data_IF_196738787320
#
_entry.id   IF_196738787320
#
_cell.length_a   1.000
_cell.length_b   1.000
_cell.length_c   1.000
_cell.angle_alpha   90.00
_cell.angle_beta   90.00
_cell.angle_gamma   90.00
#
_symmetry.space_group_name_H-M   'P 1'
#
loop_
_entity.id
_entity.type
_entity.pdbx_description
1 polymer ?
#
# COMPACT_ATOMS: atom_id res chain seq x y z
N UNK A 1 -15.28 52.08 -4.33
CA UNK A 1 -14.95 51.24 -3.41
C UNK A 1 -16.27 50.84 -2.69
N UNK A 2 -16.66 49.40 -3.10
CA UNK A 2 -17.42 48.17 -2.87
C UNK A 2 -16.95 47.48 -2.04
N UNK A 3 -17.10 47.03 -0.79
CA UNK A 3 -16.54 45.92 0.59
C UNK A 3 -17.23 44.54 -0.29
N UNK A 4 -17.00 43.54 -1.04
CA UNK A 4 -17.23 42.31 -0.71
C UNK A 4 -17.51 41.51 0.28
N UNK A 5 -18.18 41.45 1.04
CA UNK A 5 -18.64 40.49 2.04
C UNK A 5 -18.95 39.03 1.65
N UNK A 6 -18.34 38.10 1.56
CA UNK A 6 -18.40 37.12 0.99
C UNK A 6 -18.58 36.09 2.52
N UNK A 7 -19.44 35.88 2.51
CA UNK A 7 -20.03 35.33 3.97
C UNK A 7 -19.72 33.41 3.83
N UNK A 8 -18.94 33.41 4.89
CA UNK A 8 -18.59 31.77 5.00
C UNK A 8 -19.98 31.24 6.45
N UNK A 9 -21.06 30.33 5.09
CA UNK A 9 -21.56 29.28 5.96
C UNK A 9 -21.07 28.16 5.77
N UNK A 10 -20.47 27.29 6.80
CA UNK A 10 -20.59 26.01 6.96
C UNK A 10 -20.86 25.65 8.22
N UNK A 11 -21.25 25.03 9.01
CA UNK A 11 -21.88 23.93 10.11
C UNK A 11 -22.86 23.60 9.86
N UNK A 12 -23.03 22.48 10.44
CA UNK A 12 -24.03 21.72 10.73
C UNK A 12 -25.13 21.16 9.92
N UNK A 13 -25.33 19.78 9.41
CA UNK A 13 -25.86 18.50 9.23
C UNK A 13 -25.13 17.14 9.20
N UNK A 14 -24.98 16.77 10.48
CA UNK A 14 -24.45 14.89 10.44
C UNK A 14 -25.21 14.54 11.20
N UNK A 15 -26.86 14.36 11.29
CA UNK A 15 -27.30 13.39 12.57
C UNK A 15 -28.26 12.72 11.70
N UNK A 16 -28.63 11.56 12.16
CA UNK A 16 -29.33 10.53 11.37
C UNK A 16 -29.35 10.00 10.21
N UNK A 17 -29.38 8.17 10.87
CA UNK A 17 -29.87 7.02 9.69
C UNK A 17 -28.82 6.52 8.84
N UNK A 18 -28.03 5.84 9.62
CA UNK A 18 -28.00 4.62 8.34
C UNK A 18 -29.25 3.49 8.87
N UNK A 19 -30.25 3.35 8.24
CA UNK A 19 -30.93 2.10 8.45
C UNK A 19 -30.47 0.93 8.19
N UNK A 20 -29.93 -0.40 8.83
CA UNK A 20 -29.90 -1.73 8.62
C UNK A 20 -30.14 -2.14 7.79
N UNK A 21 -29.26 -2.13 6.81
CA UNK A 21 -29.44 -3.06 5.42
C UNK A 21 -29.64 -4.56 5.64
N UNK A 22 -30.89 -4.92 5.86
CA UNK A 22 -31.32 -6.20 5.67
C UNK A 22 -30.76 -7.21 4.58
N UNK A 23 -30.02 -8.01 4.77
CA UNK A 23 -29.70 -8.88 4.58
C UNK A 23 -30.29 -10.01 3.35
N UNK A 24 -30.91 -9.61 2.29
CA UNK A 24 -31.90 -10.58 1.84
C UNK A 24 -30.98 -11.87 1.18
N UNK A 25 -31.31 -12.40 2.23
CA UNK A 25 -30.08 -13.88 1.27
C UNK A 25 -31.01 -14.46 0.09
N UNK A 26 -30.32 -13.73 -1.00
CA UNK A 26 -31.04 -14.34 -2.46
C UNK A 26 -30.71 -15.78 -1.96
N UNK A 27 -31.17 -16.87 -1.64
CA UNK A 27 -30.93 -18.58 -2.59
C UNK A 27 -31.15 -18.27 -3.82
N UNK A 28 -30.00 -17.95 -4.74
CA UNK A 28 -29.69 -18.64 -6.29
C UNK A 28 -30.05 -20.07 -5.97
N UNK A 29 -31.20 -20.56 -6.50
CA UNK A 29 -31.07 -22.32 -6.43
C UNK A 29 -30.33 -22.19 -8.03
N UNK A 30 -29.34 -22.98 -7.57
CA UNK A 30 -28.18 -23.71 -8.43
C UNK A 30 -29.37 -24.56 -9.39
N UNK A 31 -29.86 -24.10 -10.65
CA UNK A 31 -29.72 -24.94 -11.93
C UNK A 31 -28.67 -25.71 -12.65
N UNK A 32 -28.51 -27.05 -12.14
CA UNK A 32 -27.44 -27.98 -12.63
C UNK A 32 -27.73 -27.71 -14.22
N UNK A 33 -26.93 -27.08 -14.96
CA UNK A 33 -26.63 -26.86 -16.58
C UNK A 33 -26.68 -28.79 -17.09
N UNK A 34 -27.65 -29.48 -17.69
CA UNK A 34 -27.21 -30.49 -18.51
C UNK A 34 -26.42 -30.50 -19.07
N UNK A 35 -25.74 -31.89 -18.50
CA UNK A 35 -24.65 -32.46 -19.12
C UNK A 35 -24.21 -32.29 -20.35
N UNK A 36 -24.02 -32.02 -21.40
CA UNK A 36 -24.08 -32.28 -22.95
C UNK A 36 -22.54 -33.44 -23.24
N UNK A 37 -23.07 -34.34 -23.91
CA UNK A 37 -21.98 -35.53 -23.88
C UNK A 37 -21.19 -34.97 -24.34
N UNK A 38 -19.67 -34.97 -24.28
CA UNK A 38 -18.50 -34.78 -25.14
C UNK A 38 -18.62 -35.71 -25.95
N UNK A 39 -18.29 -35.02 -27.43
CA UNK A 39 -18.16 -35.71 -28.38
C UNK A 39 -16.41 -36.21 -28.68
N UNK A 40 -16.81 -37.23 -29.71
CA UNK A 40 -15.75 -38.66 -29.48
C UNK A 40 -14.09 -37.95 -29.82
N UNK A 41 -12.67 -37.99 -29.33
CA UNK A 41 -11.80 -37.43 -29.57
C UNK A 41 -11.32 -37.34 -30.94
N UNK A 42 -10.78 -36.28 -30.85
CA UNK A 42 -9.50 -36.08 -32.11
C UNK A 42 -8.60 -36.94 -32.54
N UNK A 43 -8.52 -37.46 -33.89
CA UNK A 43 -7.37 -38.35 -34.07
C UNK A 43 -5.81 -37.25 -33.94
N UNK A 44 -5.04 -38.57 -33.26
CA UNK A 44 -3.65 -38.56 -32.87
C UNK A 44 -2.81 -37.58 -33.84
N UNK A 45 -1.89 -36.78 -33.73
CA UNK A 45 -0.93 -36.36 -34.79
C UNK A 45 -0.02 -36.91 -34.61
N UNK A 46 0.93 -37.02 -36.12
CA UNK A 46 2.14 -38.12 -36.04
C UNK A 46 3.23 -37.49 -35.07
N UNK A 47 3.90 -38.46 -34.89
CA UNK A 47 5.17 -37.97 -34.10
C UNK A 47 6.44 -37.37 -34.87
N UNK A 48 7.23 -36.41 -34.69
CA UNK A 48 8.15 -35.72 -34.93
C UNK A 48 8.91 -36.55 -34.51
N UNK A 49 10.39 -36.80 -35.85
CA UNK A 49 11.06 -37.35 -35.58
C UNK A 49 12.71 -36.72 -35.06
N UNK A 50 13.24 -37.76 -34.17
CA UNK A 50 14.83 -37.49 -34.24
C UNK A 50 15.72 -36.74 -34.66
N UNK A 51 15.98 -35.04 -34.62
CA UNK A 51 17.31 -34.64 -35.34
C UNK A 51 18.68 -35.04 -34.21
N UNK A 52 19.85 -35.37 -35.05
CA UNK A 52 20.47 -35.85 -34.89
C UNK A 52 21.17 -35.10 -35.25
N UNK A 53 22.45 -33.96 -34.33
CA UNK A 53 23.32 -32.88 -34.13
C UNK A 53 24.84 -34.01 -34.97
N UNK A 54 25.45 -33.58 -35.81
CA UNK A 54 26.81 -33.59 -36.42
C UNK A 54 27.66 -33.07 -35.63
N UNK A 55 28.45 -33.68 -34.56
CA UNK A 55 29.92 -33.24 -33.59
C UNK A 55 30.71 -32.85 -34.75
N UNK A 56 30.95 -31.43 -34.70
CA UNK A 56 32.36 -31.07 -35.32
C UNK A 56 33.54 -30.61 -34.45
N UNK A 57 34.63 -31.14 -34.50
CA UNK A 57 35.37 -30.50 -33.85
C UNK A 57 36.53 -30.20 -34.85
N UNK A 58 36.57 -28.59 -34.37
CA UNK A 58 37.79 -27.73 -35.45
C UNK A 58 39.05 -27.75 -34.89
N UNK A 59 40.20 -28.08 -34.97
CA UNK A 59 41.86 -27.80 -34.15
C UNK A 59 42.03 -26.07 -34.69
N UNK A 60 42.63 -25.58 -33.78
CA UNK A 60 42.85 -24.04 -34.24
C UNK A 60 44.54 -24.02 -34.40
N UNK A 61 44.85 -23.24 -35.56
CA UNK A 61 46.29 -23.45 -35.40
C UNK A 61 46.78 -22.42 -34.60
N UNK A 62 48.55 -22.73 -34.33
CA UNK A 62 49.02 -21.46 -33.23
C UNK A 62 49.59 -20.85 -33.44
N UNK A 63 49.79 -19.25 -33.19
CA UNK A 63 49.57 -17.87 -33.43
C UNK A 63 51.31 -18.02 -33.83
N UNK A 64 51.10 -16.94 -34.57
CA UNK A 64 52.94 -16.71 -34.74
C UNK A 64 52.70 -15.16 -34.33
N UNK A 65 54.02 -14.54 -34.58
CA UNK A 65 54.70 -13.66 -33.83
C UNK A 65 54.42 -12.06 -34.45
N UNK A 66 53.65 -11.23 -32.91
CA UNK A 66 53.49 -10.16 -33.03
C UNK A 66 54.97 -9.34 -33.26
N UNK A 67 54.63 -8.34 -34.55
CA UNK A 67 55.54 -7.01 -34.82
C UNK A 67 54.82 -5.75 -33.68
N UNK A 68 56.03 -5.10 -33.36
CA UNK A 68 55.53 -3.70 -32.58
C UNK A 68 54.91 -2.51 -33.21
N UNK A 69 53.75 -2.62 -33.17
CA UNK A 69 52.87 -1.46 -33.15
C UNK A 69 53.06 0.02 -32.59
N UNK A 70 53.93 0.88 -33.59
CA UNK A 70 54.02 2.50 -32.70
C UNK A 70 52.85 3.25 -32.60
N UNK A 71 52.85 3.63 -31.24
CA UNK A 71 51.52 4.51 -30.39
C UNK A 71 51.59 5.80 -30.86
N UNK A 72 50.42 6.43 -31.78
CA UNK A 72 49.73 7.85 -31.57
C UNK A 72 49.09 8.36 -30.60
N UNK A 73 49.81 9.25 -30.30
CA UNK A 73 49.25 10.40 -29.12
C UNK A 73 47.93 10.32 -29.05
N UNK A 74 47.09 9.54 -28.34
CA UNK A 74 45.64 9.90 -28.24
C UNK A 74 45.24 10.93 -27.10
N UNK A 75 45.16 12.17 -28.08
CA UNK A 75 44.14 13.07 -26.81
C UNK A 75 43.17 12.73 -25.66
N UNK A 76 43.52 12.41 -24.89
CA UNK A 76 42.29 12.45 -23.64
C UNK A 76 41.49 13.54 -23.54
N UNK A 77 40.09 13.15 -24.34
CA UNK A 77 39.20 13.91 -23.59
C UNK A 77 38.48 13.91 -22.57
N UNK A 78 38.86 13.91 -21.90
CA UNK A 78 38.17 13.38 -20.18
C UNK A 78 36.76 13.08 -20.74
N UNK A 79 36.25 11.90 -20.55
CA UNK A 79 34.89 12.27 -20.35
C UNK A 79 33.70 13.28 -19.31
N UNK A 80 33.14 14.04 -19.92
CA UNK A 80 32.70 14.77 -18.95
C UNK A 80 31.45 14.17 -18.06
N UNK A 81 32.13 13.95 -16.66
CA UNK A 81 31.31 13.92 -16.05
C UNK A 81 29.58 13.94 -15.87
N UNK A 82 28.87 13.25 -16.42
CA UNK A 82 27.19 13.20 -16.29
C UNK A 82 26.95 13.28 -14.55
N UNK A 83 26.71 14.58 -14.29
CA UNK A 83 26.35 14.46 -12.77
C UNK A 83 25.38 13.45 -12.97
N UNK A 84 24.61 12.69 -12.34
CA UNK A 84 23.86 12.00 -11.61
C UNK A 84 22.42 12.78 -11.88
N UNK A 85 21.49 12.51 -12.58
CA UNK A 85 20.06 13.23 -12.36
C UNK A 85 19.89 13.30 -11.14
N UNK A 86 19.65 14.40 -10.28
CA UNK A 86 19.40 14.32 -9.03
C UNK A 86 18.36 13.64 -8.49
N UNK A 87 17.76 12.53 -8.13
CA UNK A 87 16.15 11.53 -7.97
C UNK A 87 15.93 12.73 -7.31
N UNK A 88 14.77 13.23 -7.81
CA UNK A 88 13.65 14.30 -7.58
C UNK A 88 13.38 13.31 -6.13
N UNK A 89 13.28 14.41 -5.03
CA UNK A 89 12.79 14.28 -3.57
C UNK A 89 11.83 13.46 -3.58
N UNK A 90 11.91 12.43 -2.82
CA UNK A 90 10.92 11.02 -3.03
C UNK A 90 9.00 11.77 -2.99
N UNK A 91 9.27 12.79 -2.50
CA UNK A 91 7.74 13.28 -2.03
C UNK A 91 6.76 13.56 -2.81
N UNK A 92 7.53 14.03 -4.15
CA UNK A 92 7.26 14.81 -5.21
C UNK A 92 6.69 13.66 -6.15
N UNK A 93 6.77 12.92 -6.13
CA UNK A 93 6.35 11.56 -7.03
C UNK A 93 5.44 10.24 -6.32
N UNK A 94 5.47 10.54 -4.81
CA UNK A 94 4.52 9.68 -4.06
C UNK A 94 3.99 10.37 -2.75
N UNK A 95 2.86 10.37 -2.49
CA UNK A 95 2.74 11.23 -0.87
C UNK A 95 1.49 10.40 -0.57
N UNK A 96 1.38 9.70 0.94
CA UNK A 96 0.40 8.93 1.37
C UNK A 96 -1.01 10.19 1.80
N UNK A 97 -2.40 9.69 1.29
CA UNK A 97 -3.48 10.44 1.92
C UNK A 97 -3.36 10.43 3.38
N UNK A 98 -3.61 10.67 4.40
CA UNK A 98 -3.63 10.44 5.54
C UNK A 98 -5.13 10.10 6.06
N UNK A 99 -6.12 11.17 5.32
CA UNK A 99 -7.47 10.89 4.95
C UNK A 99 -8.19 11.60 3.72
N UNK A 100 -9.33 11.47 3.30
CA UNK A 100 -9.48 11.52 2.11
C UNK A 100 -9.56 13.39 1.59
N UNK A 101 -9.24 14.30 2.51
CA UNK A 101 -8.44 15.90 2.42
C UNK A 101 -7.57 16.09 2.89
N UNK A 102 -6.15 15.52 3.91
CA UNK A 102 -5.19 15.52 4.03
C UNK A 102 -4.45 15.01 3.34
N UNK A 103 -2.86 15.41 3.10
CA UNK A 103 -2.20 15.00 2.27
C UNK A 103 -0.77 14.88 3.54
N UNK A 104 0.09 13.67 3.33
CA UNK A 104 1.39 13.80 4.47
C UNK A 104 2.65 14.38 3.21
N UNK A 105 2.77 15.46 4.46
CA UNK A 105 4.45 16.40 3.41
C UNK A 105 5.55 15.39 3.91
N UNK A 106 5.65 14.98 5.55
CA UNK A 106 6.69 14.14 6.44
C UNK A 106 5.93 13.24 7.15
N UNK A 107 6.75 11.96 6.91
CA UNK A 107 6.36 10.81 7.91
C UNK A 107 7.48 10.62 8.79
N UNK A 108 8.70 11.95 8.91
CA UNK A 108 9.81 11.91 10.03
C UNK A 108 10.05 13.33 10.27
N UNK A 109 8.96 14.30 10.63
CA UNK A 109 9.09 15.24 10.93
C UNK A 109 10.10 15.68 12.23
N UNK A 110 10.36 17.11 12.11
CA UNK A 110 10.91 17.71 13.19
C UNK A 110 9.88 18.52 14.30
N UNK A 111 9.49 18.12 15.30
CA UNK A 111 8.92 18.66 16.18
C UNK A 111 9.05 20.12 16.57
N UNK A 112 10.22 20.73 16.29
CA UNK A 112 10.99 21.97 16.89
C UNK A 112 10.27 22.79 15.24
N UNK A 113 9.28 22.27 14.43
CA UNK A 113 8.40 22.97 12.98
C UNK A 113 7.36 23.43 13.94
N UNK A 114 7.01 22.93 14.79
CA UNK A 114 5.57 23.32 15.14
C UNK A 114 5.80 24.52 15.84
N UNK A 115 4.59 25.17 15.84
CA UNK A 115 4.18 27.10 16.64
C UNK A 115 2.83 26.54 17.14
N UNK A 116 2.93 27.12 18.73
CA UNK A 116 1.86 27.06 20.06
C UNK A 116 1.25 26.11 20.49
N UNK A 117 0.08 26.20 20.42
CA UNK A 117 -0.18 24.67 21.56
C UNK A 117 -0.85 23.43 20.72
N UNK A 118 -0.86 22.54 21.44
CA UNK A 118 -1.32 21.47 20.64
C UNK A 118 -3.17 21.45 20.82
N UNK A 119 -3.73 21.36 19.34
CA UNK A 119 -5.48 21.19 19.72
C UNK A 119 -5.85 19.70 19.62
N UNK A 120 -6.71 19.02 20.79
CA UNK A 120 -7.58 18.29 20.87
C UNK A 120 -7.88 17.88 18.58
N UNK A 121 -7.80 16.37 18.52
CA UNK A 121 -8.62 16.08 17.51
C UNK A 121 -9.36 14.72 17.59
N UNK A 122 -10.85 15.13 17.74
CA UNK A 122 -11.48 14.44 18.24
C UNK A 122 -11.43 12.81 16.87
N UNK A 123 -10.84 12.11 17.09
CA UNK A 123 -10.47 10.85 16.25
C UNK A 123 -11.46 9.50 17.27
N UNK A 124 -12.34 8.45 16.29
CA UNK A 124 -12.78 7.34 17.00
C UNK A 124 -12.01 6.29 17.61
N UNK A 125 -10.82 6.37 17.22
CA UNK A 125 -9.76 4.68 17.49
C UNK A 125 -8.37 5.84 18.00
N UNK A 126 -8.04 6.73 17.78
CA UNK A 126 -7.15 7.60 18.37
C UNK A 126 -6.58 8.57 18.76
N UNK A 127 -5.76 9.01 19.77
CA UNK A 127 -5.80 10.49 20.76
C UNK A 127 -5.19 10.99 19.48
N UNK A 128 -5.82 12.27 18.64
CA UNK A 128 -4.77 12.98 17.66
C UNK A 128 -5.09 14.20 18.23
N UNK A 129 -3.87 14.94 18.17
CA UNK A 129 -3.62 16.42 17.94
C UNK A 129 -2.87 16.96 16.92
N UNK A 130 -3.15 18.43 16.98
CA UNK A 130 -2.28 19.06 15.85
C UNK A 130 -1.65 20.52 16.72
N UNK A 131 -0.66 21.02 16.04
CA UNK A 131 -0.72 22.37 15.53
C UNK A 131 -0.26 22.78 14.45
N UNK A 132 -0.09 24.40 14.16
CA UNK A 132 0.71 25.32 13.62
C UNK A 132 1.61 24.92 12.91
N UNK A 133 2.40 24.81 11.99
CA UNK A 133 3.59 24.73 11.44
C UNK A 133 4.73 25.72 11.38
N UNK A 134 5.24 26.40 11.54
CA UNK A 134 6.52 27.55 11.63
C UNK A 134 6.89 27.29 9.77
N UNK A 135 6.76 27.86 8.73
CA UNK A 135 6.82 27.32 7.79
C UNK A 135 8.30 27.79 7.11
N UNK A 136 8.58 28.50 8.50
CA UNK A 136 10.54 29.67 7.98
C UNK A 136 11.43 28.43 8.42
N UNK A 137 10.74 27.06 8.96
CA UNK A 137 11.41 26.30 9.87
C UNK A 137 11.38 24.79 9.24
N UNK A 138 10.84 24.84 7.82
CA UNK A 138 10.33 23.58 7.16
C UNK A 138 11.59 23.73 6.00
N UNK A 139 12.30 22.49 5.82
CA UNK A 139 13.03 22.18 4.69
C UNK A 139 12.72 23.03 3.85
N UNK A 140 13.23 23.08 2.68
CA UNK A 140 13.24 24.10 1.29
C UNK A 140 12.64 23.12 0.12
N UNK A 141 12.75 21.93 0.24
CA UNK A 141 12.16 20.88 -0.27
C UNK A 141 10.20 20.92 -0.06
N UNK A 142 10.22 20.97 1.44
CA UNK A 142 8.81 20.55 1.93
C UNK A 142 7.71 21.80 1.56
N UNK A 143 8.58 23.59 1.92
CA UNK A 143 8.11 24.20 1.64
C UNK A 143 7.87 24.72 0.11
N UNK A 144 8.25 24.39 -0.77
CA UNK A 144 8.39 24.14 -2.12
C UNK A 144 7.08 23.08 -2.48
N UNK A 145 7.04 22.25 -1.82
CA UNK A 145 5.36 21.56 -1.94
C UNK A 145 4.49 22.69 -1.84
N UNK A 146 4.28 23.24 -0.82
CA UNK A 146 2.97 24.54 -0.84
C UNK A 146 2.60 24.98 -1.95
N UNK A 147 1.01 24.94 -1.70
CA UNK A 147 0.20 25.39 -3.10
C UNK A 147 0.98 24.84 -4.33
N UNK A 148 1.67 23.85 -4.15
CA UNK A 148 1.16 22.80 -5.53
C UNK A 148 0.21 22.04 -6.13
N UNK A 149 -0.02 22.06 -7.84
CA UNK A 149 -1.12 21.39 -7.90
C UNK A 149 -0.63 19.54 -7.88
N UNK A 150 -1.44 19.03 -7.48
CA UNK A 150 -1.11 17.44 -7.21
C UNK A 150 -2.36 16.98 -8.08
N UNK A 151 -2.12 15.32 -8.38
CA UNK A 151 -3.49 14.73 -8.98
C UNK A 151 -3.22 13.56 -7.75
N UNK A 152 -4.87 13.10 -7.44
CA UNK A 152 -4.86 12.93 -6.33
C UNK A 152 -5.29 11.42 -7.02
N UNK A 153 -4.60 10.20 -6.46
CA UNK A 153 -5.57 8.67 -6.55
C UNK A 153 -5.97 7.59 -5.77
N UNK A 154 -6.68 6.86 -5.68
CA UNK A 154 -7.46 6.14 -5.20
C UNK A 154 -6.88 4.74 -6.19
N UNK A 155 -7.83 3.52 -5.67
CA UNK A 155 -7.58 1.94 -5.88
C UNK A 155 -7.39 1.48 -7.63
N UNK A 156 -8.07 2.56 -8.05
CA UNK A 156 -8.34 2.00 -9.83
C UNK A 156 -7.69 3.90 -10.73
N UNK A 157 -6.89 4.39 -10.21
CA UNK A 157 -6.24 5.46 -10.76
C UNK A 157 -6.82 6.81 -10.19
N UNK A 158 -6.67 7.82 -10.83
CA UNK A 158 -6.56 9.46 -10.69
C UNK A 158 -8.42 9.75 -10.36
N UNK A 159 -8.52 10.31 -9.08
CA UNK A 159 -9.83 10.49 -8.48
C UNK A 159 -10.08 12.20 -8.71
N UNK A 160 -8.75 12.94 -8.63
CA UNK A 160 -9.01 14.33 -8.63
C UNK A 160 -7.70 14.98 -9.08
N UNK A 161 -8.10 16.33 -9.31
CA UNK A 161 -6.64 17.54 -9.50
C UNK A 161 -6.94 18.08 -8.13
N UNK A 162 -6.14 18.60 -6.90
CA UNK A 162 -6.07 19.50 -6.10
C UNK A 162 -4.82 20.27 -5.62
N UNK A 163 -5.12 21.66 -5.06
CA UNK A 163 -3.51 21.93 -4.50
C UNK A 163 -3.70 21.94 -3.41
N UNK A 164 -2.17 21.77 -2.73
CA UNK A 164 -1.93 21.49 -1.34
C UNK A 164 -1.89 22.65 -0.94
N UNK A 165 -2.47 22.89 0.60
CA UNK A 165 -3.05 23.97 1.34
C UNK A 165 -1.60 24.68 1.83
N UNK A 166 -1.80 26.39 1.36
CA UNK A 166 -0.43 26.81 2.04
C UNK A 166 -0.09 26.80 3.42
N UNK A 167 -0.86 26.53 4.46
CA UNK A 167 -0.62 26.33 5.65
C UNK A 167 -0.58 24.80 6.35
N UNK A 168 0.78 24.17 6.72
CA UNK A 168 0.71 22.85 6.69
C UNK A 168 0.60 23.02 8.43
N UNK A 169 0.06 21.12 9.01
CA UNK A 169 0.08 21.04 10.56
C UNK A 169 0.86 20.34 10.77
N UNK A 170 1.55 20.06 11.98
CA UNK A 170 2.50 19.19 12.84
C UNK A 170 1.36 18.43 13.64
N UNK A 171 0.93 17.08 12.72
CA UNK A 171 -0.17 16.06 13.48
C UNK A 171 0.53 15.24 14.48
N UNK A 172 0.22 14.90 15.24
CA UNK A 172 0.35 13.53 16.17
C UNK A 172 -0.49 13.05 16.29
N UNK A 173 -0.10 11.70 16.39
CA UNK A 173 -1.26 10.11 16.54
C UNK A 173 -0.61 9.23 17.57
N UNK A 174 -1.70 8.46 18.26
CA UNK A 174 -1.23 7.93 19.64
C UNK A 174 -2.11 6.76 19.05
N UNK A 175 -2.03 5.96 19.34
CA UNK A 175 -3.15 5.07 19.08
C UNK A 175 -2.32 3.84 20.33
N UNK A 176 -3.43 3.30 20.68
CA UNK A 176 -2.95 2.91 22.16
C UNK A 176 -4.04 2.90 23.11
N UNK A 177 -3.60 2.12 25.13
CA UNK A 177 -4.50 2.46 25.96
C UNK A 177 -4.76 3.62 26.25
N UNK A 178 -5.87 4.53 26.73
CA UNK A 178 -6.20 5.79 27.07
C UNK A 178 -5.59 5.23 28.66
N UNK A 179 -6.32 4.13 29.04
CA UNK A 179 -5.60 4.37 30.99
C UNK A 179 -4.24 4.33 31.26
N UNK A 180 -3.31 4.37 30.17
CA UNK A 180 -1.96 4.33 30.72
C UNK A 180 -1.26 5.92 30.91
N UNK A 181 -2.04 6.63 30.06
CA UNK A 181 -2.17 8.18 30.32
C UNK A 181 -3.15 9.23 31.22
N UNK A 182 -4.67 8.25 31.24
CA UNK A 182 -5.25 9.13 31.83
C UNK A 182 -5.82 8.19 32.89
N UNK A 183 -6.92 8.90 33.80
CA UNK A 183 -7.21 8.47 35.09
C UNK A 183 -8.79 7.62 34.70
N UNK A 184 -9.30 8.21 33.94
CA UNK A 184 -10.61 8.12 33.33
C UNK A 184 -10.91 8.36 31.78
N UNK A 185 -12.17 7.48 31.25
CA UNK A 185 -12.47 8.23 29.84
C UNK A 185 -12.99 9.72 30.17
N UNK A 186 -13.28 9.86 30.80
CA UNK A 186 -14.08 11.27 30.99
C UNK A 186 -12.93 12.64 30.83
N UNK A 187 -12.05 12.13 31.71
CA UNK A 187 -10.80 13.38 31.44
C UNK A 187 -10.16 13.34 29.72
N UNK A 188 -10.21 12.34 29.55
CA UNK A 188 -10.36 12.59 27.36
C UNK A 188 -11.22 12.90 27.17
N UNK A 189 -12.74 12.85 27.65
CA UNK A 189 -13.75 13.50 26.65
C UNK A 189 -13.90 15.04 26.81
N UNK A 190 -13.48 15.47 28.34
CA UNK A 190 -13.34 16.84 28.97
C UNK A 190 -12.08 17.09 27.79
N UNK A 191 -11.06 16.87 27.15
CA UNK A 191 -10.31 17.53 26.77
C UNK A 191 -10.65 17.85 25.28
N UNK A 192 -11.24 16.62 24.64
CA UNK A 192 -12.24 16.91 23.28
C UNK A 192 -12.89 18.42 23.56
N UNK A 193 -13.76 17.93 24.45
CA UNK A 193 -14.72 18.95 25.01
C UNK A 193 -13.78 20.67 24.79
N UNK A 194 -13.35 20.37 25.37
CA UNK A 194 -12.35 22.07 25.39
C UNK A 194 -11.21 22.03 24.17
N UNK A 195 -11.63 21.60 23.35
CA UNK A 195 -10.46 21.30 22.05
C UNK A 195 -8.78 21.80 22.27
N UNK A 196 -8.16 21.54 23.40
CA UNK A 196 -6.59 21.53 24.00
C UNK A 196 -6.58 20.23 24.91
N UNK A 197 -5.38 19.83 24.73
CA UNK A 197 -4.63 18.92 25.24
C UNK A 197 -3.81 19.37 26.95
N UNK A 198 -3.56 18.52 27.70
CA UNK A 198 -2.64 18.91 28.63
C UNK A 198 -1.24 19.81 27.97
N UNK A 199 -0.53 20.74 28.87
CA UNK A 199 0.35 21.11 28.12
C UNK A 199 1.03 20.52 28.84
N UNK A 200 1.36 19.24 29.49
CA UNK A 200 2.70 18.34 29.48
C UNK A 200 2.17 17.05 29.13
N UNK A 201 1.67 16.65 28.26
CA UNK A 201 0.95 15.73 27.33
C UNK A 201 1.76 15.25 26.65
N UNK A 202 2.31 16.43 25.51
CA UNK A 202 3.64 15.98 24.61
C UNK A 202 4.89 15.55 25.06
N UNK A 203 5.03 16.07 26.70
CA UNK A 203 6.25 15.64 27.73
C UNK A 203 6.25 14.22 28.37
N UNK A 204 4.74 13.90 28.33
CA UNK A 204 4.08 12.38 29.25
C UNK A 204 4.49 11.20 28.18
N UNK A 205 3.79 11.99 27.06
CA UNK A 205 3.77 10.41 26.11
C UNK A 205 5.29 10.33 24.97
N UNK A 206 5.92 12.07 25.69
CA UNK A 206 7.04 11.78 24.54
C UNK A 206 7.33 11.13 22.77
N UNK A 207 8.38 10.12 23.22
CA UNK A 207 8.40 9.25 22.10
C UNK A 207 6.58 8.37 21.40
N UNK A 208 5.78 8.07 22.31
CA UNK A 208 5.44 7.23 22.04
C UNK A 208 4.34 8.24 20.72
N UNK A 209 4.39 9.12 20.68
CA UNK A 209 3.32 10.01 19.58
C UNK A 209 4.23 9.99 18.25
N UNK A 210 3.16 9.05 17.30
CA UNK A 210 3.86 8.95 15.78
C UNK A 210 3.39 10.62 15.05
N UNK A 211 4.70 11.24 14.70
CA UNK A 211 4.40 12.65 14.24
C UNK A 211 4.74 12.47 12.54
N UNK A 212 3.33 13.49 11.75
CA UNK A 212 3.40 13.73 10.97
C UNK A 212 3.42 15.29 10.21
N UNK A 213 3.91 15.67 9.33
CA UNK A 213 3.76 17.14 8.66
C UNK A 213 2.55 16.79 7.61
N UNK A 214 1.20 17.51 7.81
CA UNK A 214 0.72 17.68 6.88
C UNK A 214 0.00 18.52 6.52
N UNK A 215 -0.90 18.25 5.23
CA UNK A 215 -1.56 19.99 4.85
C UNK A 215 -2.97 19.56 4.33
N UNK A 216 -4.16 20.33 4.30
CA UNK A 216 -5.17 20.04 4.03
C UNK A 216 -5.20 20.73 2.06
N UNK A 217 -5.83 19.72 1.91
CA UNK A 217 -6.07 19.53 -0.23
C UNK A 217 -6.95 20.91 -0.73
N UNK A 218 -6.91 21.62 -1.26
CA UNK A 218 -7.94 22.16 -2.01
C UNK A 218 -8.25 21.67 -3.22
N UNK A 219 -9.66 21.21 -3.05
CA UNK A 219 -10.17 20.74 -4.78
C UNK A 219 -11.78 21.32 -5.00
N UNK A 220 -11.98 21.66 -6.07
CA UNK A 220 -13.24 21.76 -7.03
C UNK A 220 -13.84 20.92 -7.11
N UNK A 221 -13.27 19.70 -7.67
CA UNK A 221 -14.17 17.91 -7.53
C UNK A 221 -13.90 17.26 -6.44
N UNK A 222 -14.89 16.44 -6.44
CA UNK A 222 -14.80 15.10 -5.47
C UNK A 222 -13.30 14.23 -5.35
N UNK A 223 -13.19 14.23 -3.80
CA UNK A 223 -11.76 13.07 -3.90
C UNK A 223 -11.64 12.02 -3.01
N UNK A 224 -13.04 11.42 -3.21
CA UNK A 224 -13.65 10.92 -2.59
C UNK A 224 -12.50 9.00 -3.05
N UNK A 225 -12.46 8.72 -1.94
CA UNK A 225 -11.60 7.03 -2.16
C UNK A 225 -9.81 7.28 -2.34
N UNK A 226 -9.79 8.61 -2.07
CA UNK A 226 -8.22 9.07 -2.11
C UNK A 226 -7.62 8.49 -1.27
N UNK A 227 -6.51 7.90 -1.95
CA UNK A 227 -5.29 6.67 -1.34
C UNK A 227 -3.85 7.70 -0.86
N UNK A 228 -3.71 8.41 -1.72
CA UNK A 228 -2.17 8.80 -2.60
C UNK A 228 -2.52 9.96 -3.47
N UNK A 229 -1.22 10.88 -3.63
CA UNK A 229 -1.16 11.80 -4.74
C UNK A 229 0.48 11.88 -5.10
N UNK A 230 0.29 12.55 -6.14
CA UNK A 230 1.84 13.32 -6.98
C UNK A 230 1.53 14.40 -7.67
N UNK A 231 2.75 15.28 -7.41
CA UNK A 231 2.88 16.54 -8.32
C UNK A 231 2.51 16.15 -9.73
N UNK A 232 1.30 17.13 -10.05
CA UNK A 232 0.69 17.43 -11.49
C UNK A 232 1.56 17.38 -12.80
N UNK A 233 2.51 18.21 -12.39
CA UNK A 233 3.61 18.34 -13.57
C UNK A 233 4.45 17.29 -13.89
N UNK A 234 3.89 16.00 -13.00
CA UNK A 234 4.61 15.08 -13.65
C UNK A 234 4.18 13.73 -14.86
N UNK A 235 5.23 12.77 -15.43
CA UNK A 235 4.03 11.96 -16.22
C UNK A 235 3.19 11.10 -15.36
N UNK A 236 2.13 10.99 -16.40
CA UNK A 236 1.47 10.01 -15.60
C UNK A 236 1.65 8.58 -15.04
N UNK A 237 1.96 8.26 -13.71
CA UNK A 237 2.41 6.97 -12.93
C UNK A 237 1.29 5.63 -13.56
N UNK A 238 1.90 4.54 -13.86
CA UNK A 238 1.29 3.50 -13.81
C UNK A 238 0.94 2.75 -12.76
N UNK A 239 -0.52 3.01 -12.52
CA UNK A 239 -1.23 2.42 -11.75
C UNK A 239 -1.78 0.95 -12.02
N UNK A 240 -2.07 -0.05 -11.41
CA UNK A 240 -2.84 -1.26 -11.70
C UNK A 240 -3.63 -1.29 -10.96
N UNK A 241 -5.17 -1.74 -12.13
CA UNK A 241 -6.17 -1.69 -10.79
C UNK A 241 -6.85 -3.03 -10.79
N UNK A 242 -7.80 -3.63 -9.34
CA UNK A 242 -8.19 -5.00 -9.39
C UNK A 242 -8.90 -4.60 -10.75
N UNK A 243 -8.71 -6.02 -11.09
CA UNK A 243 -9.75 -6.68 -12.42
C UNK A 243 -9.87 -8.42 -11.92
N UNK A 244 -11.92 -8.62 -12.43
CA UNK A 244 -12.15 -9.67 -12.39
C UNK A 244 -11.50 -10.75 -13.26
N UNK A 245 -10.75 -12.14 -12.90
CA UNK A 245 -9.99 -13.01 -13.74
C UNK A 245 -11.20 -13.51 -14.88
N UNK A 246 -10.75 -13.58 -16.08
CA UNK A 246 -11.03 -14.05 -16.94
C UNK A 246 -10.15 -14.58 -18.05
N UNK A 247 -10.80 -15.94 -18.59
CA UNK A 247 -10.19 -16.87 -19.47
C UNK A 247 -8.82 -17.86 -18.86
N UNK A 248 -7.76 -16.76 -19.43
CA UNK A 248 -6.41 -17.62 -19.20
C UNK A 248 -6.01 -17.14 -17.62
N UNK A 249 -6.53 -15.98 -17.34
CA UNK A 249 -6.48 -15.35 -15.99
C UNK A 249 -7.00 -16.12 -14.90
N UNK A 250 -7.64 -16.63 -15.05
CA UNK A 250 -9.04 -17.44 -14.03
C UNK A 250 -7.80 -19.25 -13.57
N UNK A 251 -7.07 -19.43 -15.06
CA UNK A 251 -6.15 -20.75 -15.43
C UNK A 251 -4.82 -20.19 -14.48
N UNK A 252 -4.20 -18.75 -14.35
CA UNK A 252 -3.02 -18.51 -13.72
C UNK A 252 -3.48 -17.96 -12.39
N UNK A 253 -4.71 -17.39 -11.98
CA UNK A 253 -5.09 -17.81 -10.31
C UNK A 253 -5.28 -19.19 -9.80
N UNK A 254 -5.96 -20.13 -10.40
CA UNK A 254 -5.71 -21.44 -9.70
C UNK A 254 -4.71 -21.86 -9.79
N UNK A 255 -3.75 -22.02 -10.75
CA UNK A 255 -2.09 -22.28 -9.98
C UNK A 255 -1.78 -20.89 -9.07
N UNK A 256 -1.76 -20.13 -9.06
CA UNK A 256 -1.19 -19.56 -8.00
C UNK A 256 -1.35 -20.32 -6.70
N UNK A 257 -3.23 -20.31 -6.46
CA UNK A 257 -3.81 -20.79 -5.64
C UNK A 257 -3.11 -22.20 -5.13
N UNK A 258 -2.71 -22.84 -6.38
CA UNK A 258 -2.11 -24.45 -6.00
C UNK A 258 -0.95 -24.46 -5.44
N UNK A 259 -0.17 -23.28 -6.22
CA UNK A 259 1.64 -23.31 -5.36
C UNK A 259 1.79 -22.72 -4.48
N UNK A 260 0.89 -21.70 -3.62
CA UNK A 260 0.59 -21.56 -2.71
C UNK A 260 0.51 -22.42 -1.39
N UNK A 261 -0.52 -22.95 -1.85
CA UNK A 261 -1.13 -24.22 -1.06
C UNK A 261 -0.02 -25.84 -0.69
N UNK A 262 0.73 -25.62 -1.58
CA UNK A 262 2.02 -26.50 -1.62
C UNK A 262 3.31 -26.23 -1.14
N UNK A 263 3.32 -24.85 -0.77
CA UNK A 263 4.58 -24.01 -0.02
C UNK A 263 4.21 -24.26 1.36
N UNK A 264 5.76 -24.12 1.76
CA UNK A 264 6.28 -24.44 3.22
C UNK A 264 5.31 -23.67 4.41
N UNK A 265 5.58 -22.16 4.21
CA UNK A 265 5.07 -21.47 4.52
C UNK A 265 3.27 -21.55 5.00
N UNK A 266 2.70 -22.01 3.93
CA UNK A 266 1.09 -22.82 4.10
C UNK A 266 1.01 -23.88 5.04
N UNK A 267 1.46 -24.92 4.71
CA UNK A 267 1.58 -26.15 5.17
C UNK A 267 1.60 -25.78 6.88
N UNK A 268 3.07 -25.40 6.92
CA UNK A 268 3.17 -24.75 8.75
C UNK A 268 1.63 -23.16 8.98
N UNK A 269 1.35 -23.04 8.83
CA UNK A 269 -0.34 -22.34 8.87
C UNK A 269 -0.98 -23.03 9.03
N UNK A 270 -1.50 -23.90 8.33
CA UNK A 270 -2.24 -24.95 7.88
C UNK A 270 -1.93 -26.13 9.71
N UNK A 271 -0.47 -26.60 9.78
CA UNK A 271 -0.78 -27.68 10.82
C UNK A 271 -0.73 -26.64 12.20
N UNK A 272 0.11 -25.39 12.25
CA UNK A 272 -0.36 -24.46 13.37
C UNK A 272 -1.67 -24.20 13.84
N UNK A 273 -2.46 -23.97 12.46
CA UNK A 273 -4.23 -23.41 12.76
C UNK A 273 -4.74 -24.93 13.62
N UNK A 274 -4.47 -26.85 13.18
CA UNK A 274 -4.69 -27.53 13.72
C UNK A 274 -4.71 -27.89 15.23
N UNK A 275 -3.11 -27.36 15.56
CA UNK A 275 -2.99 -27.19 16.61
C UNK A 275 -3.86 -26.82 17.80
N UNK A 276 -3.95 -25.28 17.06
CA UNK A 276 -5.09 -24.23 17.76
C UNK A 276 -6.26 -24.87 18.19
N UNK A 277 -6.87 -25.38 17.13
CA UNK A 277 -8.13 -25.22 17.18
C UNK A 277 -8.07 -26.88 18.27
N UNK A 278 -7.44 -27.37 18.13
CA UNK A 278 -7.36 -28.59 19.09
C UNK A 278 -7.13 -28.59 20.57
N UNK A 279 -6.37 -27.62 20.71
CA UNK A 279 -6.18 -26.61 21.89
C UNK A 279 -7.39 -25.57 22.43
N UNK A 280 -8.58 -25.29 21.19
CA UNK A 280 -9.31 -24.49 21.85
C UNK A 280 -10.56 -25.40 22.04
N UNK A 281 -10.27 -26.66 22.41
CA UNK A 281 -11.89 -27.85 22.35
C UNK A 281 -12.51 -27.57 21.91
N UNK A 282 -12.13 -27.60 20.16
CA UNK A 282 -13.18 -27.79 19.04
C UNK A 282 -14.17 -26.82 18.81
N UNK A 283 -14.03 -25.53 19.29
CA UNK A 283 -15.15 -24.05 19.08
C UNK A 283 -15.10 -23.70 18.19
N UNK A 284 -13.82 -23.67 17.34
CA UNK A 284 -13.03 -23.03 16.32
C UNK A 284 -14.05 -23.91 14.76
N UNK A 285 -13.36 -23.14 13.86
CA UNK A 285 -14.47 -24.34 12.16
C UNK A 285 -13.35 -24.89 11.67
N UNK A 286 -13.34 -26.13 11.38
CA UNK A 286 -12.09 -26.82 10.38
C UNK A 286 -11.55 -26.01 9.62
N UNK A 287 -10.72 -25.98 9.08
CA UNK A 287 -9.71 -25.70 8.31
C UNK A 287 -10.38 -25.33 6.97
N UNK A 288 -10.99 -26.07 6.10
CA UNK A 288 -11.30 -25.80 4.96
C UNK A 288 -12.38 -24.34 4.80
N UNK A 289 -13.64 -24.48 6.43
CA UNK A 289 -14.29 -23.13 6.74
C UNK A 289 -13.04 -22.00 6.37
N UNK A 290 -12.41 -22.63 8.05
CA UNK A 290 -11.78 -21.10 8.23
C UNK A 290 -11.43 -20.76 6.86
N UNK A 291 -10.52 -21.40 6.17
CA UNK A 291 -9.84 -20.56 4.98
C UNK A 291 -10.70 -20.32 3.83
N UNK A 292 -12.29 -20.76 3.95
CA UNK A 292 -12.80 -19.85 3.20
C UNK A 292 -13.23 -18.86 3.50
N UNK A 293 -13.17 -18.21 4.84
CA UNK A 293 -13.73 -17.43 5.41
C UNK A 293 -12.60 -15.93 5.29
N UNK A 294 -11.25 -16.62 5.20
CA UNK A 294 -9.85 -15.84 5.95
C UNK A 294 -8.98 -16.40 4.68
N UNK A 295 -9.59 -15.85 3.28
CA UNK A 295 -8.56 -15.39 2.33
C UNK A 295 -8.81 -14.38 1.11
N UNK A 296 -7.94 -14.07 0.25
CA UNK A 296 -8.07 -12.93 -0.63
C UNK A 296 -7.36 -13.71 -1.94
N UNK A 297 -7.76 -13.22 -2.84
CA UNK A 297 -6.76 -13.33 -4.22
C UNK A 297 -7.37 -12.71 -4.88
N UNK A 298 -6.30 -11.89 -5.40
CA UNK A 298 -6.69 -10.39 -5.97
C UNK A 298 -5.75 -10.27 -7.04
N UNK A 299 -6.65 -10.31 -8.70
CA UNK A 299 -5.63 -9.84 -9.95
C UNK A 299 -5.51 -8.55 -9.93
N UNK A 300 -4.50 -7.77 -10.38
CA UNK A 300 -4.06 -6.16 -10.30
C UNK A 300 -3.58 -6.06 -11.98
N UNK A 301 -3.84 -5.37 -12.51
CA UNK A 301 -3.62 -4.87 -13.79
C UNK A 301 -3.22 -3.46 -14.48
N UNK A 302 -2.47 -3.20 -14.91
CA UNK A 302 -2.41 -1.81 -15.81
C UNK A 302 -3.24 -2.32 -17.04
N UNK A 303 -3.85 -0.54 -17.69
CA UNK A 303 -4.55 -0.45 -18.43
C UNK A 303 -4.06 -0.72 -20.08
N UNK A 304 -2.63 -0.91 -19.87
CA UNK A 304 -2.15 -2.08 -21.22
C UNK A 304 -1.83 -2.76 -21.38
N UNK A 305 -2.11 -3.74 -20.01
CA UNK A 305 -1.91 -5.16 -19.91
C UNK A 305 -0.53 -5.80 -19.65
N UNK A 306 0.52 -4.83 -19.70
CA UNK A 306 1.74 -5.10 -19.51
C UNK A 306 2.38 -5.59 -18.56
N UNK A 307 1.49 -5.14 -16.91
CA UNK A 307 2.04 -5.52 -16.02
C UNK A 307 0.45 -6.22 -15.04
N UNK A 308 0.94 -7.65 -14.89
CA UNK A 308 -0.55 -8.55 -13.77
C UNK A 308 0.53 -8.98 -13.06
N UNK A 309 -0.22 -8.67 -11.47
CA UNK A 309 -0.29 -9.15 -10.49
C UNK A 309 -1.14 -9.85 -9.91
N UNK A 310 -0.58 -11.04 -8.91
CA UNK A 310 -1.77 -11.77 -8.81
C UNK A 310 -1.59 -11.57 -6.68
N UNK A 311 -2.20 -10.85 -6.14
CA UNK A 311 -2.20 -10.86 -4.68
C UNK A 311 -2.86 -12.08 -4.01
N UNK A 312 -1.91 -13.00 -3.38
CA UNK A 312 -2.73 -13.72 -2.60
C UNK A 312 -2.35 -13.91 -1.65
N UNK A 313 -3.35 -13.60 -0.15
CA UNK A 313 -3.18 -13.67 1.00
C UNK A 313 -4.52 -15.30 1.44
N UNK A 314 -3.71 -15.80 2.85
CA UNK A 314 -4.53 -16.60 3.42
C UNK A 314 -4.14 -16.22 5.09
N UNK A 315 -5.26 -16.79 6.01
CA UNK A 315 -5.09 -16.44 7.45
C UNK A 315 -5.81 -15.26 7.78
N UNK A 316 -5.30 -14.79 9.05
CA UNK A 316 -5.90 -14.02 9.76
C UNK A 316 -7.01 -14.39 10.33
N UNK A 317 -7.30 -14.32 11.62
CA UNK A 317 -8.40 -14.13 12.13
C UNK A 317 -8.26 -12.75 12.81
N UNK A 318 -9.69 -12.19 12.65
CA UNK A 318 -9.82 -10.55 13.15
C UNK A 318 -9.88 -10.34 14.60
N UNK A 319 -8.92 -10.92 15.22
CA UNK A 319 -8.94 -10.10 16.88
C UNK A 319 -7.69 -9.91 17.40
N UNK A 320 -7.35 -7.91 16.92
CA UNK A 320 -6.61 -7.61 18.26
C UNK A 320 -6.57 -7.74 19.24
N UNK A 321 -5.81 -8.22 20.26
CA UNK A 321 -4.67 -8.72 21.23
C UNK A 321 -6.05 -10.04 22.06
N UNK A 322 -5.31 -11.09 21.69
CA UNK A 322 -6.20 -11.96 22.80
C UNK A 322 -5.11 -13.66 22.21
N UNK A 323 -5.61 -15.05 22.25
CA UNK A 323 -5.43 -15.91 22.27
C UNK A 323 -5.49 -16.68 20.75
N UNK A 324 -5.73 -15.66 19.97
CA UNK A 324 -6.28 -16.15 18.37
C UNK A 324 -5.36 -16.88 17.69
N UNK A 325 -5.42 -17.38 16.72
CA UNK A 325 -4.10 -17.59 15.48
C UNK A 325 -3.93 -16.83 14.21
N UNK A 326 -2.55 -16.12 14.82
CA UNK A 326 -2.17 -15.46 13.68
C UNK A 326 -1.36 -15.51 12.63
N UNK A 327 -1.14 -16.78 12.64
CA UNK A 327 -0.33 -17.34 11.72
C UNK A 327 -1.15 -16.77 10.28
N UNK A 328 -0.55 -16.42 9.25
CA UNK A 328 -0.42 -16.15 8.06
C UNK A 328 0.48 -16.47 6.76
N UNK A 329 -0.01 -16.34 5.66
CA UNK A 329 0.85 -16.51 4.37
C UNK A 329 0.45 -15.15 3.48
N UNK A 330 1.36 -14.44 3.17
CA UNK A 330 1.07 -13.41 1.87
C UNK A 330 2.23 -13.40 0.72
N UNK A 331 1.71 -13.39 -0.25
CA UNK A 331 2.31 -13.50 -1.43
C UNK A 331 2.01 -13.19 -2.68
N UNK A 332 3.00 -11.97 -3.81
CA UNK A 332 2.62 -11.36 -4.65
C UNK A 332 2.96 -12.34 -6.19
N UNK A 333 2.43 -12.10 -7.01
CA UNK A 333 2.68 -12.82 -8.24
C UNK A 333 3.19 -12.39 -9.10
N UNK A 334 4.24 -12.01 -10.01
CA UNK A 334 4.40 -11.19 -11.13
C UNK A 334 4.40 -12.19 -11.74
N UNK A 335 3.99 -11.80 -13.21
CA UNK A 335 3.94 -12.49 -14.80
C UNK A 335 4.70 -11.72 -15.89
N UNK A 336 5.21 -12.33 -16.83
CA UNK A 336 6.02 -11.93 -17.35
C UNK A 336 6.77 -12.98 -18.49
N UNK A 337 7.19 -12.13 -19.79
CA UNK A 337 8.33 -13.35 -20.39
C UNK A 337 9.46 -13.96 -19.76
N UNK A 338 9.75 -13.95 -18.60
CA UNK A 338 10.76 -14.76 -17.36
C UNK A 338 9.63 -15.85 -17.37
N UNK A 339 8.55 -15.49 -17.39
CA UNK A 339 7.82 -16.56 -16.24
C UNK A 339 7.32 -16.30 -15.17
N UNK A 340 7.11 -16.64 -14.35
CA UNK A 340 6.28 -16.72 -12.78
C UNK A 340 7.16 -16.56 -11.67
N UNK A 341 7.34 -15.11 -11.00
CA UNK A 341 7.97 -14.95 -9.91
C UNK A 341 7.16 -14.56 -8.92
N UNK A 342 7.67 -14.87 -7.81
CA UNK A 342 6.94 -14.84 -6.31
C UNK A 342 7.52 -14.21 -5.76
N UNK A 343 6.88 -12.79 -4.79
CA UNK A 343 7.27 -12.24 -3.82
C UNK A 343 6.99 -12.33 -2.42
N UNK A 344 7.38 -12.70 -1.51
CA UNK A 344 6.96 -12.53 0.32
C UNK A 344 6.33 -11.13 0.45
N UNK A 345 5.03 -11.21 0.39
CA UNK A 345 4.45 -10.03 1.22
C UNK A 345 4.64 -9.73 2.98
N UNK A 346 4.49 -8.65 3.72
CA UNK A 346 4.36 -8.72 4.90
C UNK A 346 3.18 -9.33 5.58
N UNK A 347 2.80 -9.85 6.48
CA UNK A 347 1.68 -10.24 7.05
C UNK A 347 0.82 -8.90 7.30
N UNK A 348 -0.65 -9.08 6.58
CA UNK A 348 -1.88 -8.34 6.41
C UNK A 348 -1.93 -7.33 5.59
N UNK A 349 -1.19 -7.10 4.34
CA UNK A 349 -1.89 -5.93 3.45
C UNK A 349 -3.09 -6.20 2.58
N UNK A 350 -3.72 -5.91 3.25
CA UNK A 350 -5.32 -5.55 2.24
C UNK A 350 -4.41 -4.46 1.24
N UNK A 351 -4.25 -4.73 0.15
CA UNK A 351 -3.75 -3.74 -1.10
C UNK A 351 -4.56 -3.10 -1.25
N UNK A 352 -4.78 -1.33 -1.17
CA UNK A 352 -4.89 -0.49 -1.51
C UNK A 352 -4.80 -0.27 -2.87
N UNK A 353 -4.18 -0.32 -3.38
CA UNK A 353 -3.36 0.26 -4.52
C UNK A 353 -1.41 -0.42 -4.63
N UNK A 354 -1.62 -0.24 -6.11
CA UNK A 354 -0.48 -0.81 -6.55
C UNK A 354 -0.14 0.04 -8.01
N UNK A 355 1.08 0.43 -7.84
CA UNK A 355 1.38 1.93 -8.88
C UNK A 355 3.07 1.79 -9.09
N UNK A 356 3.54 2.34 -9.84
CA UNK A 356 5.00 2.64 -10.18
C UNK A 356 4.47 3.86 -9.86
N UNK A 357 5.23 4.72 -8.93
CA UNK A 357 4.63 6.37 -8.81
C UNK A 357 6.07 7.27 -9.67
N UNK A 358 7.11 6.48 -9.73
CA UNK A 358 8.21 6.73 -9.93
C UNK A 358 8.96 7.02 -11.88
N UNK A 359 7.92 6.40 -12.48
CA UNK A 359 8.18 5.87 -13.74
C UNK A 359 9.57 4.84 -13.85
N UNK A 360 9.92 4.36 -13.03
CA UNK A 360 11.15 3.44 -13.03
C UNK A 360 11.24 1.80 -12.95
N UNK A 361 9.79 1.51 -13.52
CA UNK A 361 9.66 0.03 -13.90
C UNK A 361 9.34 -0.91 -12.08
N UNK A 362 9.25 -0.38 -11.33
CA UNK A 362 9.25 -0.64 -9.70
C UNK A 362 8.00 -0.55 -9.41
N UNK A 363 7.28 -1.72 -8.79
CA UNK A 363 6.04 -1.54 -8.19
C UNK A 363 6.06 -1.22 -6.76
N UNK A 364 5.35 -0.10 -6.30
CA UNK A 364 5.15 0.10 -4.95
C UNK A 364 3.65 -0.32 -4.81
N UNK A 365 3.37 -1.52 -3.70
CA UNK A 365 1.96 -1.34 -2.77
C UNK A 365 1.63 -0.55 -1.80
N UNK A 366 0.60 0.04 -2.02
CA UNK A 366 0.05 1.09 -1.06
C UNK A 366 -0.87 -0.25 -0.10
N UNK A 367 -0.98 -0.32 1.15
CA UNK A 367 -1.51 -1.56 1.64
C UNK A 367 -2.03 -0.57 2.67
N UNK A 368 -3.23 -1.24 3.21
CA UNK A 368 -3.68 -0.72 4.50
C UNK A 368 -2.62 -1.75 5.62
N UNK A 369 -2.37 -0.60 6.89
CA UNK A 369 -1.95 -0.85 8.01
C UNK A 369 -2.28 -0.53 9.08
N UNK A 370 -3.35 -1.07 10.01
CA UNK A 370 -4.20 -0.62 11.18
C UNK A 370 -4.96 0.75 10.57
N UNK A 371 -4.67 1.94 11.11
CA UNK A 371 -5.48 2.73 10.94
C UNK A 371 -4.60 3.74 10.17
N UNK A 372 -3.89 3.35 9.35
CA UNK A 372 -3.12 4.30 8.27
C UNK A 372 -3.15 3.54 6.94
N UNK A 373 -2.09 4.16 6.19
CA UNK A 373 -1.56 3.26 4.90
C UNK A 373 -0.07 3.25 5.12
N UNK A 374 0.05 2.32 4.31
CA UNK A 374 1.92 2.37 4.02
C UNK A 374 2.04 1.80 2.74
N UNK A 375 3.12 2.27 1.87
CA UNK A 375 3.96 1.76 0.89
C UNK A 375 5.23 0.79 1.57
N UNK A 376 5.09 0.01 0.54
CA UNK A 376 5.76 -1.07 0.46
C UNK A 376 6.53 -1.67 -0.61
N UNK A 377 7.90 -1.57 -0.88
CA UNK A 377 8.80 -2.31 -1.82
C UNK A 377 8.25 -3.44 -2.59
N UNK A 378 8.61 -3.94 -3.38
CA UNK A 378 8.20 -5.04 -4.39
C UNK A 378 8.39 -6.02 -3.77
N UNK A 379 9.60 -6.20 -2.38
CA UNK A 379 10.16 -7.49 -1.48
C UNK A 379 9.38 -6.64 0.14
N UNK A 380 8.57 -5.77 -0.20
CA UNK A 380 7.85 -5.88 1.28
C UNK A 380 8.07 -4.84 2.32
N UNK A 381 9.03 -4.03 1.99
CA UNK A 381 9.70 -2.95 2.79
C UNK A 381 8.95 -1.63 2.74
N UNK A 382 8.95 -1.38 4.21
CA UNK A 382 8.05 -0.19 4.19
C UNK A 382 9.02 1.00 3.77
N UNK A 383 8.65 1.59 2.80
CA UNK A 383 9.22 2.79 2.52
C UNK A 383 8.55 4.46 3.06
N UNK A 384 7.06 4.28 3.23
CA UNK A 384 6.56 5.46 4.20
C UNK A 384 5.58 4.46 4.66
N UNK A 385 4.98 5.34 5.52
CA UNK A 385 3.71 5.16 6.54
C UNK A 385 2.89 6.25 7.13
N UNK A 386 1.59 6.39 6.79
CA UNK A 386 0.98 6.98 7.75
C UNK A 386 0.14 6.32 8.99
N UNK A 387 0.01 4.65 9.49
CA UNK A 387 -0.14 4.17 10.61
C UNK A 387 0.60 4.68 11.77
N UNK A 388 -0.09 4.84 12.76
CA UNK A 388 0.15 4.67 13.92
C UNK A 388 -0.07 3.31 14.82
N UNK A 389 1.44 3.16 15.33
CA UNK A 389 1.55 1.86 15.78
C UNK A 389 0.75 1.39 16.74
N UNK A 390 0.34 0.51 17.02
CA UNK A 390 -0.76 0.33 18.86
C UNK A 390 0.44 0.45 19.70
N UNK A 391 -0.09 1.12 20.72
CA UNK A 391 0.93 1.51 21.99
C UNK A 391 -0.39 0.70 22.96
N UNK A 392 0.00 -0.68 23.32
CA UNK A 392 -0.88 -1.11 24.34
C UNK A 392 -0.10 -2.24 24.56
N UNK A 393 -0.67 -3.53 25.95
CA UNK A 393 -0.38 -4.69 25.85
C UNK A 393 -0.17 -5.34 24.42
N UNK A 394 0.94 -5.70 23.71
CA UNK A 394 1.47 -5.90 22.49
C UNK A 394 0.74 -7.35 22.53
N UNK A 395 -0.09 -7.79 21.65
CA UNK A 395 0.07 -9.18 21.41
C UNK A 395 0.30 -9.46 20.35
#
# INVERSE_FOLDING_TARGET
>A
MPSSLVTRRRLARFREAAPWAGLVLTVVAMHEPAVTPLGPPAPALPALGETTHPSVTADAPPPGPTAPVVSPEVTTSGPASAQPASTPPAIRALALMVDEHTIQLSATPDRRWGRGPLRALRETALIAAERDVDRRRLPDDLRAMLSQSIDVYGSNGRVCTATIAPQPRLALRFNGWLDRFFESEQETEDWYDQGRLPDDLEARIGDEFTAFVVADIESEQDCDGALWARVSSLPAPTVLTRVEPTGVEATQLLEVKRTVRRSAPYQTMRDEYEAFRLAADGDLPPWAMFLSQHHSLDLWRDTAGTHTRVHVAYGDFEHTCGDGFGANVAELYSFGAAGQVSEPMPARPSIAAMVDANDDGELESIVHDGAGLTVVDAIGNPLRSTSTPFFGCGC
#
